data_IF_794097907461
#
_entry.id   IF_794097907461
#
_cell.length_a   1.000
_cell.length_b   1.000
_cell.length_c   1.000
_cell.angle_alpha   90.00
_cell.angle_beta   90.00
_cell.angle_gamma   90.00
#
_symmetry.space_group_name_H-M   'P 1'
#
loop_
_entity.id
_entity.type
_entity.pdbx_description
1 polymer ?
#
# COMPACT_ATOMS: atom_id res chain seq x y z
N UNK A 1 -5.87 12.51 -11.47
CA UNK A 1 -6.22 11.35 -12.29
C UNK A 1 -6.84 10.19 -10.82
N UNK A 2 -7.90 9.21 -11.28
CA UNK A 2 -9.12 8.57 -10.44
C UNK A 2 -8.33 7.36 -10.08
N UNK A 3 -7.45 6.97 -9.33
CA UNK A 3 -6.60 5.82 -9.37
C UNK A 3 -7.09 4.76 -8.48
N UNK A 4 -7.19 3.56 -8.74
CA UNK A 4 -7.33 1.69 -8.03
C UNK A 4 -5.49 1.19 -7.71
N UNK A 5 -5.26 1.32 -6.66
CA UNK A 5 -4.55 0.62 -6.60
C UNK A 5 -4.46 -0.37 -6.04
N UNK A 6 -3.30 -1.40 -6.11
CA UNK A 6 -3.17 -2.54 -5.77
C UNK A 6 -2.22 -3.05 -5.44
N UNK A 7 -1.51 -3.37 -4.39
CA UNK A 7 -0.13 -2.97 -3.89
C UNK A 7 -0.06 -3.70 -2.33
N UNK A 8 1.27 -3.92 -2.27
CA UNK A 8 1.42 -5.16 -1.00
C UNK A 8 2.78 -4.39 -0.16
N UNK A 9 3.12 -4.58 0.76
CA UNK A 9 4.44 -4.50 1.57
C UNK A 9 5.21 -3.05 1.36
N UNK A 10 6.60 -2.88 1.78
CA UNK A 10 7.34 -1.63 1.56
C UNK A 10 7.30 -0.91 0.59
N UNK A 11 6.80 -1.68 -1.24
CA UNK A 11 6.85 -1.33 -2.11
C UNK A 11 5.04 -0.44 -2.42
N UNK A 12 4.47 -1.46 -1.74
CA UNK A 12 2.66 -0.93 -1.90
C UNK A 12 2.98 0.17 -0.92
N UNK A 13 3.18 0.36 0.21
CA UNK A 13 3.06 1.43 1.60
C UNK A 13 3.81 2.68 0.43
N UNK A 14 4.95 2.39 0.24
CA UNK A 14 5.79 4.03 -0.67
C UNK A 14 5.14 4.55 -1.67
N UNK A 15 4.43 3.10 -2.37
CA UNK A 15 4.10 3.56 -3.85
C UNK A 15 2.50 4.65 -3.39
N UNK A 16 1.77 3.78 -2.27
CA UNK A 16 0.49 4.52 -1.85
C UNK A 16 0.48 6.11 -1.43
N UNK A 17 1.71 6.12 -0.60
CA UNK A 17 2.44 7.42 -0.03
C UNK A 17 2.46 8.44 -1.34
N UNK A 18 3.12 8.26 -2.39
CA UNK A 18 3.45 9.27 -3.46
C UNK A 18 2.22 9.58 -3.98
N UNK A 19 1.39 8.52 -4.60
CA UNK A 19 0.19 8.51 -4.74
C UNK A 19 -0.47 9.48 -4.19
N UNK A 20 -0.97 9.33 -3.01
CA UNK A 20 -1.29 10.11 -2.23
C UNK A 20 -0.97 11.93 -2.03
N UNK A 21 -0.01 11.98 -2.14
CA UNK A 21 1.16 12.99 -2.25
C UNK A 21 0.93 13.63 -3.67
N UNK A 22 0.50 13.25 -4.74
CA UNK A 22 0.62 13.45 -6.09
C UNK A 22 -0.41 14.31 -6.69
N UNK A 23 -1.75 14.43 -5.83
CA UNK A 23 -2.70 14.97 -6.12
C UNK A 23 -3.57 13.83 -6.95
N UNK A 24 -2.98 13.30 -6.72
CA UNK A 24 -4.55 11.92 -7.98
C UNK A 24 -5.40 11.48 -6.92
N UNK A 25 -7.02 11.32 -7.32
CA UNK A 25 -8.13 10.53 -6.42
C UNK A 25 -7.84 9.43 -5.98
N UNK A 26 -6.96 8.46 -5.40
CA UNK A 26 -6.88 7.27 -4.72
C UNK A 26 -8.47 6.88 -4.43
N UNK A 27 -8.92 6.09 -5.01
CA UNK A 27 -10.33 5.80 -4.81
C UNK A 27 -10.61 4.47 -4.10
N UNK A 28 -10.07 3.77 -4.37
CA UNK A 28 -9.34 2.39 -3.70
C UNK A 28 -8.21 1.85 -3.36
N UNK A 29 -7.90 1.04 -2.65
CA UNK A 29 -6.51 0.33 -2.49
C UNK A 29 -6.96 -0.90 -1.82
N UNK A 30 -6.33 -2.21 -2.88
CA UNK A 30 -6.25 -3.61 -2.65
C UNK A 30 -4.94 -4.02 -1.83
N UNK A 31 -5.22 -4.26 -0.88
CA UNK A 31 -3.58 -4.81 0.07
C UNK A 31 -4.55 -6.24 0.26
N UNK A 32 -3.35 -7.13 0.73
CA UNK A 32 -3.34 -8.14 2.07
C UNK A 32 -3.32 -7.77 3.33
N UNK A 33 -4.16 -8.91 3.98
CA UNK A 33 -3.85 -8.91 5.52
C UNK A 33 -2.46 -8.31 5.89
N UNK A 34 -2.32 -8.06 7.16
CA UNK A 34 -1.06 -8.21 7.56
C UNK A 34 -0.19 -9.90 7.91
N UNK A 35 0.61 -10.20 7.44
CA UNK A 35 1.21 -11.53 7.81
C UNK A 35 2.51 -11.59 8.40
N UNK A 36 2.19 -12.89 9.16
CA UNK A 36 2.75 -13.36 10.51
C UNK A 36 3.95 -14.26 9.53
N UNK A 37 4.16 -14.40 8.26
CA UNK A 37 5.30 -15.26 7.85
C UNK A 37 6.62 -14.96 7.99
N UNK A 38 7.52 -15.74 8.42
CA UNK A 38 8.64 -15.17 8.30
C UNK A 38 9.73 -14.54 7.26
N UNK A 39 8.70 -14.98 6.09
CA UNK A 39 9.59 -14.51 4.91
C UNK A 39 8.87 -13.24 4.88
N UNK A 40 7.43 -12.91 4.70
CA UNK A 40 7.06 -11.93 4.41
C UNK A 40 7.34 -10.39 5.72
N UNK A 41 7.76 -10.80 6.87
CA UNK A 41 8.11 -9.80 8.15
C UNK A 41 9.62 -9.06 7.47
N UNK A 42 10.27 -9.62 6.48
CA UNK A 42 11.27 -8.01 6.45
C UNK A 42 11.26 -7.19 5.67
N UNK A 43 9.71 -7.17 4.81
CA UNK A 43 8.89 -5.80 4.45
C UNK A 43 7.52 -5.78 4.75
N UNK A 44 7.61 -6.04 6.14
CA UNK A 44 6.21 -5.39 7.02
C UNK A 44 5.82 -4.06 6.79
N UNK A 45 6.24 -3.22 5.88
CA UNK A 45 5.20 -1.66 5.71
C UNK A 45 3.95 -2.19 5.58
N UNK A 46 2.89 -1.85 6.22
CA UNK A 46 1.34 -2.18 6.24
C UNK A 46 0.87 -0.96 5.29
N UNK A 47 0.31 -1.43 3.98
CA UNK A 47 -0.47 -0.86 3.20
C UNK A 47 -1.69 0.29 3.85
N UNK A 48 -2.36 -1.29 4.48
CA UNK A 48 -3.40 -0.73 5.33
C UNK A 48 -3.44 0.65 6.31
N UNK A 49 -2.24 1.14 6.56
CA UNK A 49 -2.23 2.24 7.15
C UNK A 49 -2.37 3.34 6.83
N UNK A 50 -2.31 3.08 5.50
CA UNK A 50 -2.55 4.61 4.69
C UNK A 50 -3.61 4.89 3.82
N UNK A 51 -4.58 3.46 4.32
CA UNK A 51 -6.13 3.15 3.18
C UNK A 51 -7.22 3.16 4.11
#
# INVERSE_FOLDING_TARGET
MRVVMLGYQTWGHRTLRALLDSGHEVALVVTHPKSEHAYEKIWDDNVAELA
#
